data_IF_093683851998
#
_entry.id   IF_093683851998
#
_cell.length_a   1.000
_cell.length_b   1.000
_cell.length_c   1.000
_cell.angle_alpha   90.00
_cell.angle_beta   90.00
_cell.angle_gamma   90.00
#
_symmetry.space_group_name_H-M   'P 1'
#
loop_
_entity.id
_entity.type
_entity.pdbx_description
1 polymer ?
#
# COMPACT_ATOMS: atom_id res chain seq x y z
N UNK A 1 -15.25 -18.62 -51.79
CA UNK A 1 -14.70 -16.89 -52.72
C UNK A 1 -15.54 -16.14 -51.36
N UNK A 2 -14.75 -14.83 -51.71
CA UNK A 2 -15.15 -13.71 -50.71
C UNK A 2 -15.11 -13.78 -49.26
N UNK A 3 -14.27 -12.96 -48.89
CA UNK A 3 -12.97 -12.33 -49.15
C UNK A 3 -13.38 -10.86 -48.77
N UNK A 4 -13.15 -9.76 -47.67
CA UNK A 4 -13.21 -8.60 -47.67
C UNK A 4 -12.20 -7.95 -46.06
N UNK A 5 -11.14 -8.20 -46.15
CA UNK A 5 -10.72 -6.53 -46.19
C UNK A 5 -11.42 -5.43 -45.20
N UNK A 6 -10.90 -5.19 -44.22
CA UNK A 6 -10.91 -4.04 -43.65
C UNK A 6 -9.46 -3.41 -43.60
N UNK A 7 -8.95 -2.00 -44.69
CA UNK A 7 -8.36 -1.33 -44.71
C UNK A 7 -7.78 -0.31 -43.32
N UNK A 8 -6.12 -0.35 -43.42
CA UNK A 8 -6.11 0.99 -42.77
C UNK A 8 -6.23 1.81 -42.70
N UNK A 9 -5.92 3.03 -41.74
CA UNK A 9 -5.89 4.40 -41.67
C UNK A 9 -4.98 5.08 -40.71
N UNK A 10 -3.86 5.29 -41.27
CA UNK A 10 -3.16 6.17 -40.85
C UNK A 10 -2.88 7.82 -39.83
N UNK A 11 -2.27 7.87 -39.03
CA UNK A 11 -1.88 9.44 -39.11
C UNK A 11 -2.79 10.71 -38.22
N UNK A 12 -2.59 10.93 -37.19
CA UNK A 12 -1.67 12.41 -36.93
C UNK A 12 -2.29 12.51 -35.26
N UNK A 13 -1.32 12.91 -34.56
CA UNK A 13 -1.73 13.96 -33.65
C UNK A 13 -1.00 13.43 -32.12
N UNK A 14 0.03 13.78 -31.89
CA UNK A 14 0.57 13.37 -30.48
C UNK A 14 0.24 14.43 -29.78
N UNK A 15 -0.03 14.31 -28.32
CA UNK A 15 -0.41 15.41 -27.60
C UNK A 15 -1.73 15.76 -26.51
N UNK A 16 -3.09 14.37 -26.91
CA UNK A 16 -4.01 14.49 -26.37
C UNK A 16 -4.22 13.55 -26.11
N UNK A 17 -3.80 12.04 -26.34
CA UNK A 17 -3.92 10.71 -25.30
C UNK A 17 -4.21 10.30 -24.66
N UNK A 18 -4.37 11.03 -23.61
CA UNK A 18 -4.35 10.24 -22.09
C UNK A 18 -6.52 10.57 -22.00
N UNK A 19 -7.14 11.87 -22.67
CA UNK A 19 -8.82 12.02 -22.82
C UNK A 19 -9.21 11.27 -24.24
N UNK A 20 -8.06 10.85 -25.05
CA UNK A 20 -8.66 10.30 -26.06
C UNK A 20 -8.28 8.37 -25.94
N UNK A 21 -7.75 8.32 -25.25
CA UNK A 21 -7.45 6.88 -25.25
C UNK A 21 -8.51 6.59 -23.88
N UNK A 22 -9.05 7.19 -22.63
CA UNK A 22 -10.06 6.75 -22.67
C UNK A 22 -11.24 6.93 -23.14
N UNK A 23 -11.41 8.09 -23.51
CA UNK A 23 -12.35 8.03 -24.77
C UNK A 23 -13.01 6.74 -25.80
N UNK A 24 -11.62 6.79 -26.18
CA UNK A 24 -11.04 5.43 -27.47
C UNK A 24 -11.53 4.38 -27.17
N UNK A 25 -11.30 4.07 -26.06
CA UNK A 25 -11.89 2.79 -25.38
C UNK A 25 -13.05 2.67 -24.90
N UNK A 26 -13.33 4.02 -24.44
CA UNK A 26 -15.46 4.03 -24.01
C UNK A 26 -15.74 3.68 -25.38
N UNK A 27 -15.82 4.74 -26.50
CA UNK A 27 -16.09 4.44 -27.86
C UNK A 27 -16.34 3.32 -28.18
N UNK A 28 -14.60 2.11 -28.01
CA UNK A 28 -14.92 0.89 -28.50
C UNK A 28 -15.91 -0.05 -28.01
N UNK A 29 -15.69 0.47 -26.34
CA UNK A 29 -17.14 -0.68 -25.58
C UNK A 29 -17.92 -0.44 -26.36
N UNK A 30 -18.53 1.01 -26.68
CA UNK A 30 -19.69 1.34 -27.51
C UNK A 30 -20.11 0.65 -28.82
N UNK A 31 -19.26 0.42 -29.55
CA UNK A 31 -19.21 -0.11 -30.88
C UNK A 31 -19.30 -1.94 -30.89
N UNK A 32 -18.47 -2.50 -30.24
CA UNK A 32 -18.78 -4.46 -29.73
C UNK A 32 -19.86 -4.90 -29.44
N UNK A 33 -20.89 -4.00 -29.21
CA UNK A 33 -21.72 -4.80 -28.33
C UNK A 33 -23.16 -5.02 -29.07
N UNK A 34 -23.35 -5.74 -30.26
CA UNK A 34 -24.28 -6.45 -30.75
C UNK A 34 -25.14 -7.38 -30.35
N UNK A 35 -25.08 -7.18 -29.17
CA UNK A 35 -26.12 -8.34 -28.26
C UNK A 35 -27.02 -8.29 -27.66
N UNK A 36 -28.71 -7.95 -27.28
CA UNK A 36 -29.05 -6.96 -26.54
C UNK A 36 -28.96 -7.54 -24.77
N UNK A 37 -27.91 -7.03 -24.30
CA UNK A 37 -27.63 -7.21 -22.98
C UNK A 37 -28.09 -6.57 -22.39
N UNK A 38 -29.03 -6.61 -21.23
CA UNK A 38 -29.42 -6.17 -20.18
C UNK A 38 -28.45 -4.68 -19.42
N UNK A 39 -28.96 -3.70 -18.89
CA UNK A 39 -28.18 -2.73 -18.95
C UNK A 39 -26.91 -3.45 -17.67
N UNK A 40 -27.73 -3.91 -16.49
CA UNK A 40 -26.79 -5.08 -15.90
C UNK A 40 -25.65 -5.35 -16.25
N UNK A 41 -25.85 -6.52 -17.45
CA UNK A 41 -24.80 -7.20 -18.17
C UNK A 41 -24.12 -6.24 -18.85
N UNK A 42 -23.88 -4.89 -19.18
CA UNK A 42 -23.02 -3.61 -19.88
C UNK A 42 -22.41 -3.50 -18.51
N UNK A 43 -22.42 -3.12 -17.39
CA UNK A 43 -22.33 -3.02 -16.33
C UNK A 43 -21.16 -3.84 -15.77
N UNK A 44 -21.74 -4.74 -15.52
CA UNK A 44 -20.68 -6.03 -15.51
C UNK A 44 -19.53 -6.43 -16.17
N UNK A 45 -19.88 -6.05 -18.11
CA UNK A 45 -18.78 -6.26 -18.50
C UNK A 45 -17.21 -5.04 -18.27
N UNK A 46 -18.00 -3.79 -17.94
CA UNK A 46 -17.00 -3.17 -17.99
C UNK A 46 -16.46 -2.73 -16.88
N UNK A 47 -17.21 -3.02 -15.69
CA UNK A 47 -16.66 -3.53 -14.50
C UNK A 47 -15.41 -4.44 -14.23
N UNK A 48 -15.73 -5.92 -15.24
CA UNK A 48 -14.45 -6.77 -15.43
C UNK A 48 -13.49 -5.82 -16.24
N UNK A 49 -13.86 -5.30 -17.34
CA UNK A 49 -12.74 -4.70 -17.90
C UNK A 49 -11.93 -3.60 -17.21
N UNK A 50 -12.67 -2.85 -16.26
CA UNK A 50 -12.07 -1.76 -15.21
C UNK A 50 -10.57 -2.69 -14.22
N UNK A 51 -10.88 -3.58 -13.88
CA UNK A 51 -10.89 -4.23 -13.08
C UNK A 51 -9.41 -5.09 -13.43
N UNK A 52 -9.27 -5.36 -15.14
CA UNK A 52 -8.09 -5.93 -15.87
C UNK A 52 -6.95 -4.68 -16.18
N UNK A 53 -7.27 -3.46 -15.68
CA UNK A 53 -6.39 -2.58 -15.97
C UNK A 53 -5.18 -2.44 -14.63
N UNK A 54 -3.87 -2.43 -14.69
CA UNK A 54 -2.96 -2.64 -14.03
C UNK A 54 -2.67 -1.45 -13.36
N UNK A 55 -3.75 -0.18 -13.11
CA UNK A 55 -3.68 0.87 -12.46
C UNK A 55 -5.10 0.85 -11.71
N UNK A 56 -6.07 -0.40 -11.72
CA UNK A 56 -7.14 -0.30 -11.31
C UNK A 56 -7.68 0.32 -9.73
N UNK A 57 -6.94 -0.62 -9.15
CA UNK A 57 -6.36 -0.44 -7.79
C UNK A 57 -6.21 0.98 -7.07
N UNK A 58 -5.23 1.47 -7.69
CA UNK A 58 -5.14 2.70 -7.74
C UNK A 58 -6.03 3.99 -7.99
N UNK A 59 -6.63 3.57 -8.82
CA UNK A 59 -7.66 4.38 -9.06
C UNK A 59 -8.48 4.55 -8.42
N UNK A 60 -9.09 3.04 -8.11
CA UNK A 60 -10.16 2.80 -6.70
C UNK A 60 -9.96 3.14 -5.45
N UNK A 61 -8.68 3.79 -5.14
CA UNK A 61 -8.46 4.31 -3.92
C UNK A 61 -8.18 5.31 -3.70
N UNK A 62 -7.94 6.51 -4.85
CA UNK A 62 -8.49 7.69 -5.05
C UNK A 62 -9.51 7.84 -4.94
N UNK A 63 -10.53 7.30 -5.83
CA UNK A 63 -11.67 7.31 -5.65
C UNK A 63 -12.46 7.36 -4.36
N UNK A 64 -11.76 6.26 -3.36
CA UNK A 64 -12.16 6.27 -2.17
C UNK A 64 -11.98 7.15 -1.46
N UNK A 65 -10.28 7.93 -1.38
CA UNK A 65 -10.09 9.13 -0.67
C UNK A 65 -10.78 10.25 -1.08
N UNK A 66 -11.39 10.32 -2.60
CA UNK A 66 -12.44 11.64 -2.75
C UNK A 66 -13.44 11.84 -1.75
N UNK A 67 -13.96 10.48 -1.82
CA UNK A 67 -15.58 9.93 -1.49
C UNK A 67 -15.37 10.12 -0.11
N UNK A 68 -14.26 9.96 0.89
CA UNK A 68 -14.43 10.28 1.94
C UNK A 68 -14.62 11.51 2.57
N UNK A 69 -13.37 12.33 1.96
CA UNK A 69 -12.81 14.11 1.87
C UNK A 69 -14.53 15.08 1.67
N UNK A 70 -15.20 14.25 0.41
CA UNK A 70 -16.60 14.60 0.31
C UNK A 70 -17.17 14.29 0.89
N UNK A 71 -17.83 13.08 1.78
CA UNK A 71 -18.81 12.20 2.68
C UNK A 71 -18.33 13.10 4.39
N UNK A 72 -16.99 13.56 4.11
CA UNK A 72 -16.58 14.57 5.58
C UNK A 72 -17.04 15.97 5.72
N UNK A 73 -16.87 16.62 4.55
CA UNK A 73 -17.51 17.89 4.00
C UNK A 73 -19.02 18.02 3.78
N UNK A 74 -19.89 17.08 3.53
CA UNK A 74 -21.01 17.25 2.81
C UNK A 74 -22.28 16.93 4.21
N UNK A 75 -23.17 17.35 3.59
CA UNK A 75 -24.46 17.19 5.35
C UNK A 75 -24.45 15.59 5.08
N UNK A 76 -23.44 14.88 4.75
CA UNK A 76 -23.42 13.29 5.30
C UNK A 76 -22.69 13.18 6.03
N UNK A 77 -22.14 14.20 6.91
CA UNK A 77 -21.13 14.40 7.83
C UNK A 77 -21.42 13.33 8.83
N UNK A 78 -22.57 13.40 9.13
CA UNK A 78 -23.63 12.80 10.36
C UNK A 78 -23.25 10.83 10.26
N UNK A 79 -23.45 10.55 9.24
CA UNK A 79 -23.73 9.41 8.43
C UNK A 79 -22.89 8.79 8.11
N UNK A 80 -21.64 9.42 7.78
CA UNK A 80 -20.19 8.99 7.63
C UNK A 80 -19.56 8.76 9.26
N UNK A 81 -19.83 9.92 10.39
CA UNK A 81 -18.67 9.33 11.29
C UNK A 81 -20.36 8.40 12.15
N UNK A 82 -21.19 8.49 11.90
CA UNK A 82 -22.40 7.25 12.49
C UNK A 82 -21.40 6.05 12.08
N UNK A 83 -21.42 5.50 10.82
CA UNK A 83 -20.66 4.45 10.43
C UNK A 83 -19.31 4.06 11.15
N UNK A 84 -18.29 5.05 11.12
CA UNK A 84 -16.92 4.58 11.91
C UNK A 84 -17.40 4.24 13.20
N UNK A 85 -18.20 4.80 14.07
CA UNK A 85 -18.15 5.04 15.41
C UNK A 85 -19.09 3.81 15.43
N UNK A 86 -19.91 3.02 14.78
CA UNK A 86 -20.60 2.14 14.96
C UNK A 86 -19.83 0.56 15.39
N UNK A 87 -20.61 0.37 16.93
CA UNK A 87 -20.11 -0.80 17.63
C UNK A 87 -20.70 -1.85 17.30
N UNK A 88 -19.39 -2.46 16.53
CA UNK A 88 -19.46 -3.55 16.44
C UNK A 88 -18.81 -4.95 17.69
N UNK A 89 -19.12 -5.59 17.87
CA UNK A 89 -19.20 -6.73 19.09
C UNK A 89 -19.27 -8.26 18.57
N UNK A 90 -18.37 -8.72 18.58
CA UNK A 90 -17.92 -10.53 18.53
C UNK A 90 -17.46 -10.92 19.34
N UNK A 91 -19.04 -11.71 19.72
CA UNK A 91 -18.72 -12.62 21.16
C UNK A 91 -18.57 -13.80 20.32
N UNK A 92 -17.52 -14.51 21.42
CA UNK A 92 -17.25 -16.14 21.46
C UNK A 92 -17.11 -16.69 22.50
N UNK A 93 -17.97 -17.37 23.00
CA UNK A 93 -17.89 -17.85 24.54
C UNK A 93 -17.72 -16.67 25.87
N UNK A 94 -16.70 -16.60 26.25
CA UNK A 94 -16.29 -15.93 27.37
C UNK A 94 -15.25 -14.47 26.48
N UNK A 95 -14.99 -14.81 25.41
CA UNK A 95 -13.80 -13.36 24.67
C UNK A 95 -14.94 -12.28 24.32
N UNK A 96 -14.75 -11.45 24.71
CA UNK A 96 -15.51 -9.90 23.85
C UNK A 96 -14.94 -9.37 22.93
N UNK A 97 -15.02 -9.17 22.01
CA UNK A 97 -14.03 -7.98 21.23
C UNK A 97 -15.33 -7.04 20.91
N UNK A 98 -15.43 -5.65 21.41
CA UNK A 98 -15.76 -4.83 21.32
C UNK A 98 -15.83 -3.62 20.79
N UNK A 99 -15.22 -2.60 19.30
CA UNK A 99 -14.80 -1.71 18.97
C UNK A 99 -15.29 -1.19 18.07
N UNK A 100 -15.45 0.24 18.09
CA UNK A 100 -15.88 0.79 16.55
C UNK A 100 -15.61 0.43 15.24
N UNK A 101 -16.54 0.26 14.46
CA UNK A 101 -16.35 0.06 13.00
C UNK A 101 -14.66 0.44 12.58
N UNK A 102 -14.56 1.97 13.00
CA UNK A 102 -13.47 1.86 12.59
C UNK A 102 -12.02 1.03 12.97
N UNK A 103 -11.77 0.90 13.86
CA UNK A 103 -10.31 0.09 14.70
C UNK A 103 -10.78 -1.66 14.55
N UNK A 104 -12.15 -1.81 13.82
CA UNK A 104 -12.12 -3.03 12.82
C UNK A 104 -11.61 -3.07 11.84
N UNK A 105 -11.90 -2.17 10.85
CA UNK A 105 -11.17 -1.35 9.68
C UNK A 105 -9.65 -1.71 9.91
N UNK A 106 -8.86 -0.89 10.82
CA UNK A 106 -7.41 -0.92 11.17
C UNK A 106 -6.78 -1.93 11.50
N UNK A 107 -7.45 -2.70 12.50
CA UNK A 107 -6.76 -4.00 13.06
C UNK A 107 -7.17 -5.51 12.41
N UNK A 108 -8.33 -5.14 11.78
CA UNK A 108 -8.69 -6.69 11.12
C UNK A 108 -8.53 -6.62 9.48
N UNK A 109 -8.75 -5.55 8.48
CA UNK A 109 -8.68 -5.75 7.29
C UNK A 109 -6.85 -5.66 6.78
N UNK A 110 -6.32 -4.52 8.37
CA UNK A 110 -4.56 -4.08 7.91
C UNK A 110 -4.16 -5.76 8.16
N UNK A 111 -4.73 -6.59 8.98
CA UNK A 111 -3.91 -7.75 9.55
C UNK A 111 -4.12 -8.65 8.11
N UNK A 112 -5.05 -8.50 7.48
CA UNK A 112 -5.09 -9.30 6.29
C UNK A 112 -4.28 -8.62 5.07
N UNK A 113 -4.61 -7.63 5.09
CA UNK A 113 -3.31 -6.76 4.06
C UNK A 113 -1.81 -6.84 4.29
N UNK A 114 -1.05 -7.13 5.50
CA UNK A 114 0.07 -7.46 6.22
C UNK A 114 0.45 -9.20 6.09
N UNK A 115 -0.75 -9.65 6.09
CA UNK A 115 -0.61 -10.98 5.66
C UNK A 115 -0.08 -11.49 4.15
N UNK A 116 -0.81 -10.70 2.91
CA UNK A 116 -0.41 -10.75 1.78
C UNK A 116 0.93 -10.08 1.59
N UNK A 117 1.89 -9.39 2.30
CA UNK A 117 3.07 -8.27 2.19
C UNK A 117 3.57 -9.38 3.13
N UNK A 118 3.36 -10.45 3.75
CA UNK A 118 4.43 -11.14 4.45
C UNK A 118 4.33 -12.58 3.78
N UNK A 119 3.60 -12.82 3.24
CA UNK A 119 3.22 -14.05 1.56
C UNK A 119 4.22 -13.34 0.43
N UNK A 120 4.23 -12.26 0.29
CA UNK A 120 4.88 -11.44 -0.64
C UNK A 120 6.57 -11.08 -0.51
N UNK A 121 6.73 -11.22 0.55
CA UNK A 121 7.71 -11.28 1.46
C UNK A 121 9.02 -12.44 1.29
N UNK A 122 7.91 -13.49 1.70
CA UNK A 122 8.39 -14.83 2.20
C UNK A 122 8.82 -15.28 0.91
N UNK A 123 7.84 -15.01 -0.36
CA UNK A 123 7.72 -15.78 -1.63
C UNK A 123 9.34 -14.82 -2.17
N UNK A 124 9.55 -13.79 -2.10
CA UNK A 124 10.73 -12.62 -2.28
C UNK A 124 11.91 -13.18 -2.05
N UNK A 125 11.93 -13.24 -0.98
CA UNK A 125 13.30 -13.86 0.07
C UNK A 125 13.83 -15.77 -0.54
N UNK A 126 12.75 -16.06 -1.00
CA UNK A 126 13.22 -17.84 -1.03
C UNK A 126 13.35 -18.08 -2.27
N UNK A 127 12.32 -17.52 -3.66
CA UNK A 127 12.68 -18.01 -5.05
C UNK A 127 12.57 -16.69 -5.81
N UNK A 128 12.03 -15.23 -5.10
CA UNK A 128 11.97 -13.78 -6.00
C UNK A 128 13.69 -13.52 -6.26
N UNK A 129 13.32 -12.07 -6.56
CA UNK A 129 14.31 -11.47 -6.93
C UNK A 129 15.06 -10.75 -5.22
N UNK A 130 15.50 -11.00 -4.59
CA UNK A 130 15.50 -10.59 -2.96
C UNK A 130 15.97 -12.26 -2.64
N UNK A 131 16.20 -12.90 -3.47
CA UNK A 131 17.24 -14.30 -3.12
C UNK A 131 17.98 -14.15 -3.54
N UNK A 132 18.82 -13.16 -4.51
CA UNK A 132 20.05 -12.61 -4.88
C UNK A 132 20.58 -11.61 -4.09
N UNK A 133 21.70 -11.29 -3.39
CA UNK A 133 22.52 -10.66 -2.89
C UNK A 133 22.64 -9.32 -3.79
N UNK A 134 22.94 -10.00 -4.91
CA UNK A 134 23.47 -8.42 -5.47
C UNK A 134 22.29 -7.77 -6.08
N UNK A 135 21.06 -8.23 -6.24
CA UNK A 135 20.08 -7.69 -6.57
C UNK A 135 19.44 -6.92 -5.31
N UNK A 136 18.99 -7.36 -3.95
CA UNK A 136 19.05 -7.16 -2.99
C UNK A 136 19.60 -5.53 -2.50
N UNK A 137 20.81 -5.56 -2.53
CA UNK A 137 21.51 -4.56 -1.67
C UNK A 137 20.95 -2.93 -2.39
N UNK A 138 21.10 -3.29 -4.22
CA UNK A 138 19.98 -1.64 -4.44
C UNK A 138 18.74 -1.00 -3.42
N UNK A 139 17.64 -2.21 -3.71
CA UNK A 139 16.54 -1.64 -3.20
C UNK A 139 16.74 -1.57 -1.88
N UNK A 140 17.53 -2.23 -1.12
CA UNK A 140 17.00 -2.12 0.49
C UNK A 140 18.42 -0.91 0.91
N UNK A 141 19.61 -0.53 0.01
CA UNK A 141 20.11 0.80 0.55
C UNK A 141 19.26 2.01 0.24
N UNK A 142 18.24 1.75 -1.19
CA UNK A 142 17.66 2.34 -1.12
C UNK A 142 15.98 2.82 -0.35
N UNK A 143 15.99 1.83 0.42
CA UNK A 143 14.32 1.71 1.51
C UNK A 143 15.51 2.33 2.15
N UNK A 144 16.46 2.03 3.30
CA UNK A 144 17.20 2.58 4.05
C UNK A 144 17.18 4.33 4.25
N UNK A 145 17.70 4.78 3.02
CA UNK A 145 17.71 6.19 2.81
C UNK A 145 16.54 6.51 2.71
N UNK A 146 15.30 6.18 2.56
CA UNK A 146 13.85 6.39 2.19
C UNK A 146 13.50 5.95 3.66
N UNK A 147 13.57 5.41 4.62
CA UNK A 147 13.25 5.56 6.15
C UNK A 147 14.21 6.76 6.73
N UNK A 148 15.34 6.40 6.33
CA UNK A 148 15.80 7.79 7.61
C UNK A 148 16.11 9.14 7.00
N UNK A 149 16.43 9.44 6.07
CA UNK A 149 16.27 10.75 6.34
C UNK A 149 15.10 11.43 5.89
N UNK A 150 13.46 10.92 5.72
CA UNK A 150 12.15 11.07 6.06
C UNK A 150 12.27 11.34 7.38
N UNK A 151 12.31 10.18 8.56
CA UNK A 151 12.72 10.44 9.51
C UNK A 151 13.30 11.86 10.38
N UNK A 152 14.66 11.64 9.83
CA UNK A 152 15.24 12.87 10.10
C UNK A 152 14.87 14.14 9.65
N UNK A 153 14.16 14.55 8.93
CA UNK A 153 13.58 15.81 8.34
C UNK A 153 12.45 16.10 9.35
N UNK A 154 11.11 14.86 9.60
CA UNK A 154 10.24 15.61 10.41
C UNK A 154 11.10 15.37 12.01
N UNK A 155 12.03 14.77 12.67
CA UNK A 155 12.24 15.01 13.74
C UNK A 155 13.02 16.33 14.20
N UNK A 156 14.03 16.49 12.79
CA UNK A 156 14.46 18.37 13.08
C UNK A 156 13.33 19.60 12.89
N UNK A 157 12.34 19.20 12.43
CA UNK A 157 10.93 20.29 12.46
C UNK A 157 10.25 20.22 13.72
N UNK A 158 9.80 19.21 14.03
CA UNK A 158 8.74 18.52 15.43
C UNK A 158 9.54 18.80 16.29
N UNK A 159 11.06 18.53 17.03
CA UNK A 159 11.59 18.51 18.10
C UNK A 159 11.54 18.93 19.22
N UNK A 160 10.57 20.08 19.31
CA UNK A 160 10.30 20.91 20.07
C UNK A 160 8.80 20.33 20.78
N UNK A 161 8.12 19.58 20.57
CA UNK A 161 6.94 18.79 20.31
C UNK A 161 7.29 17.15 20.64
N UNK A 162 6.76 16.64 22.38
CA UNK A 162 6.72 15.78 22.39
C UNK A 162 5.80 14.21 21.92
N UNK A 163 4.52 15.66 21.60
CA UNK A 163 3.48 14.66 20.95
C UNK A 163 3.48 14.40 19.56
N UNK A 164 4.11 15.66 19.07
CA UNK A 164 4.37 15.58 17.85
C UNK A 164 5.32 14.69 17.43
N UNK A 165 6.19 14.17 18.16
CA UNK A 165 7.51 13.58 17.93
C UNK A 165 6.58 11.73 17.70
N UNK A 166 5.60 11.74 18.28
CA UNK A 166 5.44 10.20 17.90
C UNK A 166 4.89 9.93 16.71
N UNK A 167 4.24 11.24 15.88
CA UNK A 167 4.01 10.52 14.23
C UNK A 167 5.58 10.15 13.66
N UNK A 168 6.86 9.99 14.29
CA UNK A 168 8.19 10.72 13.90
C UNK A 168 8.06 9.29 12.48
N UNK A 169 7.44 8.40 12.35
CA UNK A 169 7.65 7.14 11.57
C UNK A 169 6.45 7.57 10.44
N UNK A 170 5.60 8.32 10.65
CA UNK A 170 5.04 8.75 9.40
C UNK A 170 5.46 8.86 7.57
N UNK A 171 6.54 9.61 8.03
CA UNK A 171 6.90 9.98 6.66
C UNK A 171 7.86 8.79 6.04
N UNK A 172 7.92 7.69 7.12
CA UNK A 172 9.08 6.69 6.44
C UNK A 172 8.26 5.45 5.72
N UNK A 173 6.90 5.45 5.34
CA UNK A 173 6.41 4.14 4.63
C UNK A 173 6.21 4.75 3.12
N UNK A 174 6.08 3.98 2.36
CA UNK A 174 5.76 4.20 1.13
C UNK A 174 4.56 3.02 1.06
N UNK A 175 3.13 3.49 0.06
CA UNK A 175 2.18 2.72 -0.34
C UNK A 175 2.55 2.63 -1.80
N UNK A 176 2.38 1.12 -1.84
CA UNK A 176 3.21 0.21 -3.48
C UNK A 176 1.85 0.64 -4.27
N UNK A 177 0.46 0.33 -3.68
CA UNK A 177 -0.38 0.23 -4.27
C UNK A 177 -0.24 1.48 -5.41
N UNK A 178 -0.44 2.39 -4.21
CA UNK A 178 -0.56 3.87 -5.28
C UNK A 178 0.39 4.30 -6.28
N UNK A 179 1.52 3.99 -5.73
CA UNK A 179 2.93 4.33 -6.60
C UNK A 179 3.00 3.55 -7.80
N UNK A 180 2.62 2.08 -7.52
CA UNK A 180 2.65 1.21 -8.90
C UNK A 180 1.24 1.83 -9.86
N UNK A 181 0.13 2.22 -8.90
CA UNK A 181 -0.89 2.90 -9.93
C UNK A 181 -0.19 3.83 -11.01
N UNK A 182 0.32 4.71 -10.28
CA UNK A 182 0.46 5.90 -10.86
C UNK A 182 1.57 5.63 -12.27
N UNK A 183 2.23 4.82 -11.33
CA UNK A 183 3.54 4.20 -12.34
C UNK A 183 2.92 3.80 -14.12
N UNK A 184 2.18 2.67 -13.30
CA UNK A 184 0.98 1.91 -14.70
C UNK A 184 0.52 2.97 -15.63
N UNK A 185 0.08 4.34 -15.16
CA UNK A 185 -0.52 5.29 -15.98
C UNK A 185 0.64 5.38 -17.10
N UNK A 186 1.68 5.28 -17.29
CA UNK A 186 2.85 5.14 -18.15
C UNK A 186 3.06 4.08 -19.43
N UNK A 187 1.68 3.43 -19.05
CA UNK A 187 1.94 1.81 -19.51
C UNK A 187 3.39 1.58 -19.89
N UNK A 188 3.31 0.69 -21.20
CA UNK A 188 4.03 0.14 -21.77
C UNK A 188 6.34 0.91 -22.00
N UNK A 189 5.75 2.01 -21.72
CA UNK A 189 6.92 3.01 -21.15
C UNK A 189 7.79 2.46 -20.31
N UNK A 190 7.29 2.32 -19.12
CA UNK A 190 8.32 2.13 -17.90
C UNK A 190 8.55 0.15 -18.26
N UNK A 191 10.07 0.29 -18.11
CA UNK A 191 11.04 -0.97 -17.92
C UNK A 191 10.51 -1.63 -17.21
N UNK A 192 10.17 -3.21 -16.83
CA UNK A 192 10.49 -3.74 -15.90
C UNK A 192 10.96 -4.00 -14.68
N UNK A 193 12.56 -3.36 -15.00
CA UNK A 193 13.44 -3.39 -13.78
C UNK A 193 13.05 -1.88 -13.15
N UNK A 194 12.52 -0.95 -13.25
CA UNK A 194 12.22 0.10 -12.47
C UNK A 194 10.46 -0.77 -11.44
N UNK A 195 9.91 -0.90 -12.17
CA UNK A 195 9.05 -1.88 -11.44
C UNK A 195 9.27 -3.11 -10.34
N UNK A 196 10.26 -3.47 -10.87
CA UNK A 196 10.86 -4.55 -9.93
C UNK A 196 11.19 -3.90 -8.36
N UNK A 197 12.40 -2.49 -8.84
CA UNK A 197 12.68 -1.78 -8.02
C UNK A 197 12.16 -1.14 -7.26
N UNK A 198 11.18 -0.84 -7.37
CA UNK A 198 10.03 -0.15 -6.79
C UNK A 198 9.77 -1.23 -5.64
N UNK A 199 8.62 -1.80 -6.21
CA UNK A 199 8.20 -3.21 -5.80
C UNK A 199 9.16 -3.78 -4.61
N UNK A 200 10.39 -3.97 -4.80
CA UNK A 200 11.82 -4.22 -4.15
C UNK A 200 11.64 -3.08 -3.14
N UNK A 201 12.05 -2.34 -2.94
CA UNK A 201 12.11 -1.30 -2.11
C UNK A 201 10.73 -0.81 -0.93
N UNK A 202 9.44 -0.93 -1.87
CA UNK A 202 8.43 -1.12 -0.82
C UNK A 202 8.14 -2.02 0.02
N UNK A 203 8.57 -3.27 -0.27
CA UNK A 203 8.71 -4.44 0.35
C UNK A 203 9.80 -4.64 1.32
N UNK A 204 10.89 -3.50 1.53
CA UNK A 204 11.77 -3.67 2.37
C UNK A 204 11.14 -2.12 3.82
N UNK A 205 10.64 -1.29 2.80
CA UNK A 205 9.98 -0.20 3.67
C UNK A 205 8.72 -0.87 4.16
N UNK A 206 7.79 -1.67 3.82
CA UNK A 206 7.12 -2.31 4.74
C UNK A 206 7.06 -3.48 5.74
N UNK A 207 8.61 -4.28 6.07
CA UNK A 207 9.26 -4.49 6.29
C UNK A 207 9.81 -4.08 7.92
N UNK A 208 10.63 -2.44 7.53
CA UNK A 208 10.75 -1.65 8.36
C UNK A 208 9.21 -0.43 8.79
N UNK A 209 8.60 -1.06 8.50
CA UNK A 209 7.18 0.04 8.69
C UNK A 209 6.89 -1.09 9.86
N UNK A 210 6.48 -2.80 9.41
CA UNK A 210 6.39 -3.48 10.64
C UNK A 210 7.11 -3.65 11.67
N UNK A 211 8.40 -3.75 12.07
CA UNK A 211 9.11 -3.36 12.83
C UNK A 211 9.00 -2.24 14.13
N UNK A 212 8.80 -1.32 13.24
CA UNK A 212 8.44 0.05 14.05
C UNK A 212 7.46 -0.29 15.13
N UNK A 213 6.23 -0.41 14.07
CA UNK A 213 5.28 -0.92 14.45
C UNK A 213 5.49 -1.73 15.77
N UNK A 214 5.87 -2.81 15.60
CA UNK A 214 6.44 -3.81 16.66
C UNK A 214 7.13 -3.37 17.78
N UNK A 215 8.13 -2.36 17.65
CA UNK A 215 8.81 -2.09 18.57
C UNK A 215 8.26 -0.55 19.48
N UNK A 216 7.75 0.08 18.56
CA UNK A 216 7.85 1.65 19.27
C UNK A 216 6.45 1.77 19.54
N UNK A 217 4.86 1.15 19.05
CA UNK A 217 3.54 1.17 19.13
C UNK A 217 3.08 0.18 19.71
N UNK A 218 3.92 -0.41 20.79
CA UNK A 218 3.20 -1.48 21.69
C UNK A 218 3.05 -1.04 22.79
N UNK A 219 1.66 -1.02 23.21
CA UNK A 219 1.22 -1.16 24.69
C UNK A 219 1.69 -1.64 26.02
N UNK A 220 0.59 -1.84 26.71
CA UNK A 220 0.66 -2.36 27.98
C UNK A 220 0.62 -4.09 28.00
N UNK A 221 1.47 -4.78 27.44
CA UNK A 221 2.00 -6.35 27.66
C UNK A 221 1.13 -6.97 28.79
N UNK A 222 -0.26 -8.00 27.75
CA UNK A 222 -0.79 -8.73 28.91
C UNK A 222 -0.26 -10.11 28.54
N UNK A 223 0.81 -10.74 29.81
CA UNK A 223 1.74 -12.04 29.58
C UNK A 223 0.44 -12.81 29.08
N UNK A 224 -0.90 -13.13 29.48
CA UNK A 224 -1.67 -14.33 29.52
C UNK A 224 -2.05 -14.51 27.92
N UNK A 225 -2.25 -13.29 27.29
CA UNK A 225 -2.44 -12.97 25.37
C UNK A 225 -1.25 -13.40 24.92
N UNK A 226 0.01 -12.96 25.48
CA UNK A 226 1.44 -13.09 24.82
C UNK A 226 1.61 -15.15 24.77
N UNK A 227 1.41 -15.57 25.93
CA UNK A 227 1.01 -16.80 26.27
C UNK A 227 0.03 -18.05 24.90
N UNK A 228 -0.84 -17.02 25.23
CA UNK A 228 -1.48 -17.90 24.11
C UNK A 228 -1.23 -18.06 22.96
N UNK A 229 -0.83 -16.91 22.52
CA UNK A 229 -0.27 -16.47 21.48
C UNK A 229 0.90 -17.35 20.96
N UNK A 230 2.16 -17.25 21.53
CA UNK A 230 3.14 -18.05 21.75
C UNK A 230 2.54 -19.83 21.16
N UNK A 231 1.36 -19.98 21.73
CA UNK A 231 0.88 -21.43 22.38
C UNK A 231 0.24 -21.56 20.34
N UNK A 232 -0.14 -20.25 20.17
CA UNK A 232 -0.54 -20.50 18.09
C UNK A 232 0.40 -20.44 17.24
N UNK A 233 1.38 -19.71 18.12
CA UNK A 233 2.48 -19.81 16.69
C UNK A 233 3.20 -21.48 16.97
N UNK A 234 3.82 -21.82 18.06
CA UNK A 234 4.00 -23.28 17.57
C UNK A 234 3.20 -23.90 17.40
N UNK A 235 2.06 -24.17 17.60
CA UNK A 235 0.69 -25.00 16.66
C UNK A 235 1.14 -24.71 15.23
N UNK A 236 0.78 -23.76 14.70
CA UNK A 236 1.61 -22.80 13.33
C UNK A 236 2.75 -24.10 12.94
N UNK A 237 3.87 -23.68 13.88
CA UNK A 237 4.92 -24.32 13.10
C UNK A 237 4.94 -26.28 13.42
N UNK A 238 4.33 -26.75 14.19
CA UNK A 238 3.98 -28.11 14.13
C UNK A 238 3.46 -28.44 12.63
N UNK A 239 2.25 -27.44 12.65
CA UNK A 239 1.56 -28.20 11.14
C UNK A 239 2.54 -27.57 9.81
N UNK A 240 3.84 -26.77 9.96
CA UNK A 240 4.29 -26.32 8.69
C UNK A 240 5.80 -27.53 9.04
N UNK A 241 6.12 -27.83 9.83
CA UNK A 241 6.47 -29.01 10.14
C UNK A 241 6.22 -30.63 9.44
N UNK A 242 5.27 -30.60 9.75
CA UNK A 242 4.59 -32.28 9.60
C UNK A 242 4.01 -31.94 7.97
N UNK A 243 4.29 -30.71 7.43
CA UNK A 243 3.68 -31.00 6.04
C UNK A 243 2.69 -30.88 5.11
N UNK A 244 1.96 -30.26 6.73
CA UNK A 244 -0.06 -30.00 6.19
C UNK A 244 -0.01 -28.65 5.13
N UNK A 245 -0.61 -29.13 4.04
CA UNK A 245 -0.88 -28.34 2.65
C UNK A 245 -2.53 -27.57 2.57
N UNK A 246 -2.57 -27.90 3.64
CA UNK A 246 -3.90 -27.49 3.32
C UNK A 246 -3.88 -26.39 4.17
N UNK A 247 -4.35 -25.27 3.41
CA UNK A 247 -4.49 -23.78 4.34
C UNK A 247 -5.71 -23.37 5.30
N UNK A 248 -6.53 -24.02 5.53
CA UNK A 248 -8.23 -24.09 6.10
C UNK A 248 -7.41 -24.24 7.61
N UNK A 249 -6.35 -24.96 8.31
CA UNK A 249 -5.86 -25.14 9.73
C UNK A 249 -4.81 -23.94 9.62
N UNK A 250 -4.38 -23.18 8.86
CA UNK A 250 -3.23 -22.25 9.14
C UNK A 250 -4.21 -20.90 9.35
N UNK A 251 -5.39 -20.74 8.58
CA UNK A 251 -6.04 -19.80 8.47
C UNK A 251 -6.61 -19.70 10.21
N UNK A 252 -7.71 -20.58 10.59
CA UNK A 252 -8.37 -20.92 11.68
C UNK A 252 -7.12 -20.34 12.97
N UNK A 253 -6.19 -20.94 12.74
CA UNK A 253 -5.58 -20.77 13.73
C UNK A 253 -4.53 -19.38 13.88
N UNK A 254 -4.12 -19.14 13.03
CA UNK A 254 -4.17 -17.55 12.39
C UNK A 254 -5.14 -16.78 12.88
N UNK A 255 -6.57 -16.81 12.81
CA UNK A 255 -7.66 -16.05 13.24
C UNK A 255 -7.19 -16.10 14.49
N UNK A 256 -7.27 -17.33 15.53
CA UNK A 256 -6.89 -17.18 17.05
C UNK A 256 -5.40 -16.71 17.44
N UNK A 257 -4.50 -16.40 16.85
CA UNK A 257 -3.54 -16.15 16.90
C UNK A 257 -3.65 -14.44 16.67
N UNK A 258 -4.64 -13.74 15.78
CA UNK A 258 -4.33 -12.75 15.40
C UNK A 258 -5.36 -12.22 16.57
N UNK A 259 -6.50 -12.57 17.47
CA UNK A 259 -7.51 -12.34 18.57
C UNK A 259 -6.24 -12.11 19.56
N UNK A 260 -5.19 -13.09 20.16
CA UNK A 260 -4.43 -13.13 20.80
C UNK A 260 -3.51 -12.21 21.06
N UNK A 261 -3.28 -12.16 19.88
CA UNK A 261 -2.27 -10.43 19.45
C UNK A 261 -2.61 -9.25 19.75
N UNK A 262 -4.32 -8.94 19.62
CA UNK A 262 -5.23 -8.02 19.62
C UNK A 262 -5.38 -7.81 20.95
N UNK A 263 -5.57 -8.76 21.86
CA UNK A 263 -6.05 -8.89 23.47
C UNK A 263 -4.09 -8.72 24.07
N UNK A 264 -3.11 -8.29 23.31
CA UNK A 264 -1.62 -8.44 23.71
C UNK A 264 -0.91 -7.06 24.30
N UNK A 265 -1.40 -6.35 23.63
CA UNK A 265 -0.97 -5.16 23.65
C UNK A 265 0.29 -4.81 22.34
N UNK A 266 0.45 -6.17 21.85
CA UNK A 266 1.21 -5.57 20.39
C UNK A 266 0.35 -5.50 19.69
N UNK A 267 0.46 -4.93 18.36
CA UNK A 267 -0.17 -4.38 17.69
C UNK A 267 -0.85 -5.78 16.54
N UNK A 268 -1.96 -5.87 16.56
CA UNK A 268 -2.72 -6.79 15.73
C UNK A 268 -2.61 -7.22 14.42
N UNK A 269 -1.99 -6.36 13.98
CA UNK A 269 -1.16 -6.82 12.04
C UNK A 269 -0.49 -7.43 12.23
N UNK A 270 0.31 -7.63 13.12
CA UNK A 270 1.91 -8.70 13.39
C UNK A 270 1.45 -9.92 13.11
N UNK A 271 0.21 -10.32 13.39
CA UNK A 271 -0.08 -11.54 13.71
C UNK A 271 -0.58 -11.97 12.33
N UNK A 272 -0.80 -11.24 10.84
CA UNK A 272 -1.06 -11.45 9.73
C UNK A 272 0.39 -12.45 8.99
N UNK A 273 1.69 -11.18 9.60
CA UNK A 273 2.88 -11.38 9.04
C UNK A 273 3.73 -12.45 9.72
N UNK A 274 2.79 -13.11 10.66
CA UNK A 274 3.58 -14.35 11.32
C UNK A 274 3.22 -15.10 10.76
N UNK A 275 1.93 -15.26 10.59
CA UNK A 275 1.07 -16.29 9.83
C UNK A 275 1.90 -17.05 8.55
N UNK A 276 1.94 -15.57 7.58
CA UNK A 276 2.11 -15.62 6.27
C UNK A 276 3.69 -16.80 6.60
N UNK A 277 4.62 -16.36 7.45
CA UNK A 277 6.01 -17.21 7.52
C UNK A 277 5.50 -18.84 7.59
N UNK A 278 4.55 -19.27 7.85
CA UNK A 278 3.85 -20.49 8.24
C UNK A 278 3.87 -21.53 6.84
N UNK A 279 3.34 -20.36 6.21
CA UNK A 279 2.30 -21.10 5.00
C UNK A 279 3.42 -21.46 3.90
N UNK A 280 3.17 -23.04 3.79
CA UNK A 280 4.31 -23.81 3.13
C UNK A 280 4.08 -22.93 1.59
N UNK A 281 5.24 -23.00 1.20
CA UNK A 281 6.09 -22.73 -0.24
C UNK A 281 5.60 -24.01 -1.31
N UNK A 282 5.77 -24.67 -0.72
CA UNK A 282 6.07 -25.99 -1.76
C UNK A 282 4.82 -27.34 -0.96
N UNK A 283 3.73 -27.82 -2.05
CA UNK A 283 3.30 -28.54 -1.55
C UNK A 283 3.89 -30.04 -1.56
N UNK A 284 3.62 -30.78 -0.38
CA UNK A 284 3.86 -32.32 0.19
C UNK A 284 4.25 -33.31 -1.47
N UNK A 285 3.55 -32.90 -2.09
CA UNK A 285 3.45 -33.02 -4.10
C UNK A 285 4.64 -32.69 -4.18
N UNK A 286 4.87 -33.28 -5.15
CA UNK A 286 6.23 -32.98 -6.00
C UNK A 286 5.74 -32.23 -7.25
N UNK A 287 4.46 -31.91 -7.57
CA UNK A 287 3.50 -31.43 -8.44
C UNK A 287 2.63 -30.58 -8.41
N UNK A 288 2.29 -30.90 -6.99
CA UNK A 288 1.25 -30.25 -6.39
C UNK A 288 1.56 -28.62 -6.35
N UNK A 289 0.22 -27.50 -6.45
CA UNK A 289 0.20 -26.11 -6.30
C UNK A 289 0.53 -25.69 -5.03
N UNK A 290 1.31 -24.59 -5.22
CA UNK A 290 2.28 -24.04 -4.27
C UNK A 290 1.06 -23.09 -3.07
N UNK A 291 0.90 -23.71 -1.84
CA UNK A 291 -0.25 -23.15 -0.93
C UNK A 291 -0.59 -21.66 -1.12
N UNK A 292 1.22 -21.47 -0.85
CA UNK A 292 1.04 -19.59 -0.71
C UNK A 292 1.23 -18.69 -1.53
N UNK A 293 1.56 -19.45 -3.10
CA UNK A 293 1.16 -18.70 -4.66
C UNK A 293 -0.13 -18.36 -4.43
N UNK A 294 -1.10 -19.46 -4.07
CA UNK A 294 -2.19 -19.58 -4.57
C UNK A 294 -3.20 -18.00 -3.68
N UNK A 295 -2.49 -18.41 -2.18
CA UNK A 295 -2.98 -17.23 -1.22
C UNK A 295 -2.84 -16.14 -1.77
N UNK A 296 -1.32 -15.82 -2.06
CA UNK A 296 -1.14 -14.76 -2.91
C UNK A 296 -1.84 -14.15 -3.49
N UNK A 297 -2.29 -15.36 -4.72
CA UNK A 297 -3.12 -14.76 -5.69
C UNK A 297 -4.52 -14.25 -5.68
N UNK A 298 -4.94 -15.40 -4.58
CA UNK A 298 -6.53 -15.38 -4.17
C UNK A 298 -6.25 -13.86 -3.44
N UNK A 299 -5.39 -13.68 -2.60
CA UNK A 299 -5.55 -12.04 -1.68
C UNK A 299 -5.53 -10.85 -2.65
N UNK A 300 -4.76 -11.39 -3.20
CA UNK A 300 -4.21 -9.62 -4.26
C UNK A 300 -5.24 -9.24 -4.57
N UNK A 301 -6.29 -9.64 -5.39
CA UNK A 301 -7.53 -8.38 -5.61
C UNK A 301 -8.51 -8.09 -4.85
N UNK A 302 -8.50 -8.89 -3.40
CA UNK A 302 -9.45 -8.56 -2.51
C UNK A 302 -8.76 -8.11 -1.74
N UNK A 303 -7.04 -7.76 -1.68
CA UNK A 303 -6.47 -6.61 -0.74
C UNK A 303 -7.03 -5.45 -1.50
N UNK A 304 -6.23 -5.39 -3.44
CA UNK A 304 -6.40 -3.95 -4.14
C UNK A 304 -7.51 -3.65 -4.21
N UNK A 305 -8.75 -4.25 -4.32
CA UNK A 305 -10.40 -3.72 -4.83
C UNK A 305 -10.75 -3.39 -3.58
N UNK A 306 -10.48 -4.18 -2.96
CA UNK A 306 -11.30 -3.94 -1.25
C UNK A 306 -10.94 -3.93 -0.32
N UNK A 307 -9.80 -4.27 0.53
CA UNK A 307 -9.29 -3.71 1.57
C UNK A 307 -9.00 -2.47 1.41
N UNK A 308 -7.74 -2.19 1.28
CA UNK A 308 -7.14 -0.53 1.02
C UNK A 308 -8.28 0.87 0.32
N UNK A 309 -9.23 0.34 -0.37
CA UNK A 309 -10.26 1.62 -0.46
C UNK A 309 -11.40 1.57 0.43
N UNK A 310 -11.39 0.42 1.27
CA UNK A 310 -12.15 0.42 2.15
C UNK A 310 -11.41 1.35 3.52
N UNK A 311 -10.25 0.73 3.94
CA UNK A 311 -9.50 1.39 4.47
C UNK A 311 -9.31 3.20 4.46
N UNK A 312 -8.76 3.52 2.67
CA UNK A 312 -8.71 4.75 2.75
C UNK A 312 -10.06 5.47 3.18
N UNK A 313 -11.01 5.27 2.03
CA UNK A 313 -12.72 5.67 2.87
C UNK A 313 -12.67 5.89 4.30
N UNK A 314 -12.08 4.98 4.83
CA UNK A 314 -12.58 5.25 6.41
C UNK A 314 -11.84 6.32 7.19
N UNK A 315 -10.29 6.15 6.60
CA UNK A 315 -9.22 7.37 7.27
C UNK A 315 -8.89 8.37 6.79
N UNK A 316 -9.07 8.70 5.51
CA UNK A 316 -8.63 9.94 4.77
C UNK A 316 -9.61 11.16 4.65
N UNK A 317 -11.41 10.77 5.25
CA UNK A 317 -11.98 11.63 5.86
C UNK A 317 -11.72 13.00 6.79
N UNK A 318 -10.93 13.97 6.36
CA UNK A 318 -10.77 15.48 7.00
C UNK A 318 -11.82 16.27 6.63
N UNK A 319 -11.99 16.70 8.05
CA UNK A 319 -13.01 17.84 7.96
C UNK A 319 -12.31 18.97 7.42
N UNK A 320 -12.48 19.96 6.46
CA UNK A 320 -12.08 21.05 5.45
C UNK A 320 -12.48 22.10 6.45
N UNK A 321 -13.37 22.30 7.56
CA UNK A 321 -13.88 23.32 8.03
C UNK A 321 -13.10 23.74 8.97
N UNK A 322 -12.45 25.09 9.05
CA UNK A 322 -11.93 25.74 9.65
C UNK A 322 -10.17 25.39 8.88
N UNK A 323 -10.16 24.71 8.09
CA UNK A 323 -8.44 23.91 7.39
C UNK A 323 -8.71 25.25 6.62
N UNK A 324 -6.84 26.00 6.64
CA UNK A 324 -6.61 26.97 5.97
C UNK A 324 -5.38 26.38 5.43
N UNK A 325 -4.78 27.19 4.05
CA UNK A 325 -3.84 26.99 3.79
C UNK A 325 -2.44 27.29 4.60
N UNK A 326 -2.69 28.03 5.28
CA UNK A 326 -1.69 27.95 6.70
C UNK A 326 -1.49 26.72 7.29
N UNK A 327 -2.75 25.80 7.54
CA UNK A 327 -2.80 24.76 8.38
C UNK A 327 -1.73 23.50 8.26
N UNK A 328 -1.31 23.60 6.73
CA UNK A 328 0.27 22.74 5.98
C UNK A 328 1.08 23.52 6.90
N UNK A 329 1.96 24.63 7.39
CA UNK A 329 2.47 25.30 8.05
C UNK A 329 2.75 24.82 9.56
N UNK A 330 1.95 24.28 10.10
CA UNK A 330 1.86 23.33 11.40
C UNK A 330 2.97 22.64 10.94
N UNK A 331 3.51 22.66 12.20
CA UNK A 331 4.68 22.14 12.37
C UNK A 331 4.76 20.35 11.79
N UNK A 332 3.80 19.53 12.39
CA UNK A 332 3.81 18.45 12.29
C UNK A 332 3.29 17.97 10.89
N UNK A 333 1.97 18.44 10.01
CA UNK A 333 1.48 18.43 8.60
C UNK A 333 2.77 18.57 8.07
N UNK A 334 3.58 19.93 7.95
CA UNK A 334 4.35 20.24 7.82
C UNK A 334 6.02 19.26 7.81
N UNK A 335 6.25 19.01 8.89
CA UNK A 335 7.19 17.67 9.24
C UNK A 335 6.93 16.18 8.33
N UNK A 336 5.36 15.87 8.20
CA UNK A 336 5.45 14.71 7.33
C UNK A 336 5.05 14.95 5.87
N UNK A 337 4.48 16.00 5.40
CA UNK A 337 4.68 16.20 4.52
C UNK A 337 6.33 15.97 3.80
N UNK A 338 6.81 17.35 4.28
CA UNK A 338 8.20 17.62 3.96
C UNK A 338 9.18 15.94 3.50
N UNK A 339 8.99 15.22 4.63
CA UNK A 339 9.45 14.21 5.03
C UNK A 339 9.12 13.47 3.83
N UNK A 340 7.71 12.93 3.67
CA UNK A 340 7.22 12.29 2.37
C UNK A 340 7.78 12.68 1.25
N UNK A 341 7.57 14.22 0.36
CA UNK A 341 8.37 15.08 -0.56
C UNK A 341 10.03 15.01 -0.49
N UNK A 342 10.18 15.21 0.16
CA UNK A 342 11.70 15.70 -0.15
C UNK A 342 12.58 15.11 0.84
N UNK A 343 12.05 14.14 2.00
CA UNK A 343 13.07 13.42 2.50
C UNK A 343 13.09 12.11 1.57
N UNK A 344 11.84 11.34 1.22
CA UNK A 344 12.05 9.98 0.72
C UNK A 344 12.88 10.17 -1.08
N UNK A 345 12.36 11.30 -1.92
CA UNK A 345 13.39 11.51 -2.82
C UNK A 345 14.90 11.81 -2.45
N UNK A 346 15.41 11.85 -2.13
CA UNK A 346 16.35 12.56 -1.21
C UNK A 346 17.18 11.24 -0.77
N UNK A 347 16.54 10.77 0.30
CA UNK A 347 16.88 9.31 1.08
C UNK A 347 17.41 8.36 -0.10
N UNK A 348 16.11 8.05 -1.01
CA UNK A 348 16.16 7.00 -1.84
C UNK A 348 17.19 6.83 -2.86
N UNK A 349 17.26 7.99 -3.60
CA UNK A 349 18.08 8.39 -4.78
C UNK A 349 19.90 8.78 -4.16
N UNK A 350 20.13 9.34 -2.97
CA UNK A 350 20.99 9.38 -2.29
C UNK A 350 22.16 8.26 -2.03
N UNK A 351 20.61 6.93 -1.32
CA UNK A 351 21.64 6.04 -0.55
C UNK A 351 21.89 4.91 -1.57
N UNK A 352 20.96 5.30 -2.41
CA UNK A 352 20.89 4.15 -3.83
C UNK A 352 21.91 4.91 -5.48
N UNK A 353 22.13 5.73 -5.54
CA UNK A 353 23.66 6.68 -5.57
C UNK A 353 25.18 6.19 -5.48
N UNK A 354 24.66 6.16 -3.64
CA UNK A 354 26.19 6.17 -2.92
C UNK A 354 26.12 4.21 -2.88
N UNK A 355 25.49 3.97 -2.99
CA UNK A 355 25.38 2.77 -2.97
C UNK A 355 26.17 1.65 -4.30
N UNK A 356 26.00 2.58 -5.63
CA UNK A 356 26.60 1.98 -6.90
C UNK A 356 27.69 2.45 -6.90
N UNK A 357 28.17 3.93 -6.47
CA UNK A 357 29.49 4.78 -6.23
C UNK A 357 30.30 4.13 -5.63
N UNK A 358 29.96 3.26 -3.99
CA UNK A 358 31.17 2.53 -3.51
C UNK A 358 31.18 1.20 -4.43
N UNK A 359 30.44 0.91 -5.47
CA UNK A 359 30.67 -0.80 -6.16
C UNK A 359 30.06 -1.55 -4.92
N UNK A 360 28.99 -1.22 -4.10
CA UNK A 360 27.96 -2.27 -3.31
C UNK A 360 26.59 -2.81 -4.27
N UNK A 361 26.58 -1.53 -5.05
CA UNK A 361 25.45 -2.25 -5.63
C UNK A 361 25.83 -1.82 -7.06
N UNK A 362 24.94 -2.73 -8.24
CA UNK A 362 24.96 -2.24 -9.70
C UNK A 362 24.01 -1.33 -9.98
N UNK A 363 24.50 -0.61 -10.73
CA UNK A 363 23.57 0.42 -11.48
C UNK A 363 21.98 -0.87 -12.24
N UNK A 364 20.86 0.07 -11.92
CA UNK A 364 19.48 -0.55 -12.78
C UNK A 364 19.74 -0.11 -14.50
N UNK A 365 20.40 -1.13 -14.91
CA UNK A 365 20.43 -1.06 -16.29
C UNK A 365 18.69 -1.61 -17.19
N UNK A 366 18.80 -1.13 -18.03
CA UNK A 366 19.21 0.23 -19.31
C UNK A 366 18.34 1.36 -18.49
N UNK A 367 17.96 1.37 -16.87
CA UNK A 367 17.39 2.73 -16.59
C UNK A 367 18.83 3.93 -16.31
N UNK A 368 18.08 4.92 -16.94
CA UNK A 368 19.10 5.70 -16.34
C UNK A 368 18.81 6.73 -15.43
N UNK A 369 20.16 7.59 -14.04
CA UNK A 369 19.40 8.12 -13.02
C UNK A 369 18.48 9.26 -13.02
N UNK A 370 17.96 9.51 -14.36
CA UNK A 370 16.57 10.60 -13.92
C UNK A 370 15.59 9.70 -13.88
N UNK A 371 15.40 8.49 -14.03
CA UNK A 371 14.36 7.88 -14.07
C UNK A 371 14.17 7.00 -12.66
N UNK A 372 15.55 6.48 -12.32
CA UNK A 372 15.30 6.46 -10.73
C UNK A 372 15.31 7.27 -9.87
N UNK A 373 15.44 8.75 -9.97
CA UNK A 373 14.94 10.06 -9.60
C UNK A 373 13.88 9.82 -9.21
N UNK A 374 13.06 9.78 -10.49
CA UNK A 374 11.70 9.82 -10.65
C UNK A 374 11.11 8.58 -10.10
N UNK A 375 11.39 7.84 -9.80
CA UNK A 375 11.40 6.28 -8.85
C UNK A 375 11.62 6.60 -7.20
N UNK A 376 12.28 7.66 -6.73
CA UNK A 376 12.90 7.96 -6.01
C UNK A 376 11.59 8.84 -5.63
N UNK A 377 10.73 9.55 -6.29
CA UNK A 377 9.89 10.62 -5.70
C UNK A 377 8.88 9.92 -5.78
N UNK A 378 8.43 8.79 -6.75
CA UNK A 378 7.28 8.00 -6.14
C UNK A 378 6.87 7.52 -4.84
N UNK A 379 8.37 7.13 -4.51
CA UNK A 379 8.49 6.07 -2.85
C UNK A 379 8.00 7.25 -1.77
N UNK A 380 7.85 8.55 -2.15
CA UNK A 380 7.17 9.88 -1.46
C UNK A 380 5.67 9.58 -1.18
N UNK A 381 5.11 8.53 -1.85
CA UNK A 381 3.77 8.35 -1.69
C UNK A 381 3.50 7.44 -0.74
N UNK A 382 3.14 8.17 0.53
CA UNK A 382 2.86 7.35 2.09
C UNK A 382 1.63 6.88 1.96
N UNK A 383 0.60 7.44 1.31
CA UNK A 383 -0.27 7.32 2.24
C UNK A 383 -1.46 6.21 2.55
N UNK A 384 -2.09 5.52 2.02
CA UNK A 384 -2.55 4.61 3.21
C UNK A 384 -1.66 4.13 4.29
N UNK A 385 -0.17 4.03 3.94
CA UNK A 385 0.79 3.16 4.62
C UNK A 385 0.83 4.21 5.84
N UNK A 386 1.02 5.80 5.32
CA UNK A 386 0.95 6.57 5.88
C UNK A 386 -0.31 7.23 7.46
N UNK A 387 -1.56 6.79 6.55
CA UNK A 387 -2.83 7.04 7.51
C UNK A 387 -2.25 5.85 8.54
N UNK A 388 -2.03 4.46 8.52
CA UNK A 388 -2.36 3.75 8.90
C UNK A 388 -1.21 3.93 9.78
N UNK A 389 -0.19 4.30 10.33
CA UNK A 389 0.95 4.69 11.00
C UNK A 389 0.41 5.51 11.88
N UNK A 390 -0.08 6.73 11.03
CA UNK A 390 -0.54 7.90 12.27
C UNK A 390 -2.10 7.11 12.80
N UNK A 391 -2.65 5.95 12.57
CA UNK A 391 -4.05 5.90 13.17
C UNK A 391 -3.29 5.31 14.54
N UNK A 392 -2.04 4.80 14.05
CA UNK A 392 -1.64 4.14 15.60
C UNK A 392 -0.56 5.51 16.78
N UNK A 393 -0.09 6.36 16.13
CA UNK A 393 0.51 7.87 16.66
C UNK A 393 -0.41 8.24 17.35
N UNK A 394 -1.48 8.54 16.52
CA UNK A 394 -1.95 9.23 17.12
C UNK A 394 -3.77 8.61 17.68
N UNK A 395 -4.08 9.03 18.77
CA UNK A 395 -5.71 8.69 19.11
C UNK A 395 -6.38 9.31 18.98
N UNK A 396 -7.41 8.81 18.60
CA UNK A 396 -8.49 10.19 18.25
C UNK A 396 -8.91 11.21 19.70
N UNK A 397 -8.28 12.18 18.96
CA UNK A 397 -8.74 13.17 20.32
C UNK A 397 -7.42 14.04 20.90
N UNK A 398 -6.40 13.23 20.89
CA UNK A 398 -4.87 13.50 21.34
C UNK A 398 -4.79 15.14 20.39
N UNK A 399 -5.19 14.96 19.78
CA UNK A 399 -4.08 16.37 18.30
C UNK A 399 -5.30 17.44 19.04
N UNK A 400 -4.64 18.73 18.43
CA UNK A 400 -5.42 19.94 18.70
C UNK A 400 -6.70 19.75 17.58
N UNK A 401 -8.15 20.35 17.13
CA UNK A 401 -8.91 20.36 16.33
C UNK A 401 -7.95 21.19 15.29
N UNK A 402 -7.18 22.15 15.16
CA UNK A 402 -6.70 22.94 14.14
C UNK A 402 -5.69 21.98 13.42
N UNK A 403 -4.85 21.13 13.73
CA UNK A 403 -3.82 20.12 13.18
C UNK A 403 -4.19 18.55 13.14
N UNK A 404 -4.31 18.43 11.40
CA UNK A 404 -4.33 17.36 10.92
C UNK A 404 -3.60 16.79 10.79
N UNK A 405 -2.95 15.57 11.17
CA UNK A 405 -1.89 14.88 10.30
C UNK A 405 -1.99 14.62 9.54
N UNK A 406 -2.97 14.14 8.86
CA UNK A 406 -3.63 13.95 7.21
C UNK A 406 -3.58 14.66 6.38
N UNK A 407 -3.47 16.01 6.71
CA UNK A 407 -3.43 17.15 5.45
C UNK A 407 -1.97 17.03 5.17
N UNK A 408 -0.82 16.51 6.23
CA UNK A 408 0.66 16.64 5.26
C UNK A 408 1.10 15.43 4.59
N UNK A 409 -0.02 14.54 5.13
CA UNK A 409 0.04 13.25 4.43
C UNK A 409 -0.29 13.33 2.76
N UNK A 410 -1.89 13.56 2.92
CA UNK A 410 -2.30 14.31 1.69
C UNK A 410 -1.28 14.82 0.75
N UNK A 411 -1.19 16.16 1.22
CA UNK A 411 -0.39 16.78 0.59
C UNK A 411 1.10 16.35 0.03
N UNK A 412 2.11 15.53 0.72
CA UNK A 412 3.08 15.41 0.57
C UNK A 412 3.08 13.92 -0.44
N UNK A 413 2.62 12.89 -0.59
CA UNK A 413 1.27 12.12 -1.10
C UNK A 413 1.26 12.56 -2.65
N UNK A 414 0.26 13.40 -3.04
CA UNK A 414 -0.17 13.89 -3.91
C UNK A 414 0.95 14.80 -4.78
N UNK A 415 1.80 15.25 -4.16
CA UNK A 415 3.22 16.29 -4.83
C UNK A 415 3.95 15.01 -5.28
N UNK A 416 4.28 14.42 -4.32
CA UNK A 416 5.25 13.44 -4.89
C UNK A 416 4.33 12.65 -5.83
N UNK A 417 3.39 11.46 -6.00
CA UNK A 417 2.74 11.11 -6.98
C UNK A 417 2.76 12.53 -8.67
N UNK A 418 2.46 13.44 -8.57
CA UNK A 418 2.59 14.35 -9.62
C UNK A 418 4.14 14.60 -9.92
N UNK A 419 4.16 15.26 -9.07
CA UNK A 419 6.21 15.02 -9.40
C UNK A 419 6.75 14.26 -10.43
N UNK A 420 6.58 12.78 -9.58
CA UNK A 420 7.23 11.25 -9.80
C UNK A 420 6.92 11.13 -11.41
N UNK A 421 5.39 11.38 -11.62
CA UNK A 421 4.78 11.03 -12.72
C UNK A 421 5.32 11.75 -13.95
N UNK A 422 5.59 13.33 -13.69
CA UNK A 422 5.69 14.07 -15.20
C UNK A 422 7.36 14.02 -15.09
N UNK A 423 8.09 13.42 -14.03
CA UNK A 423 9.87 13.07 -14.16
C UNK A 423 9.74 11.69 -15.08
N UNK A 424 9.40 11.08 -14.65
CA UNK A 424 9.17 9.23 -15.27
C UNK A 424 8.58 10.04 -17.23
N UNK A 425 7.62 10.71 -16.59
CA UNK A 425 7.18 11.11 -18.48
C UNK A 425 7.85 11.60 -19.43
N UNK A 426 8.93 12.46 -19.00
CA UNK A 426 9.94 13.11 -19.66
C UNK A 426 11.06 12.36 -19.54
N UNK A 427 11.15 11.52 -18.97
CA UNK A 427 12.40 10.65 -19.00
C UNK A 427 12.99 9.49 -19.57
N UNK A 428 11.36 8.51 -19.70
CA UNK A 428 11.24 7.12 -20.49
C UNK A 428 11.07 7.68 -21.68
N UNK A 429 12.14 6.90 -22.61
CA UNK A 429 11.56 7.30 -24.03
C UNK A 429 9.96 6.98 -24.57
N UNK A 430 10.15 7.36 -25.50
CA UNK A 430 8.67 6.85 -26.16
C UNK A 430 9.12 6.04 -27.07
N UNK A 431 8.05 5.15 -26.82
CA UNK A 431 7.77 4.08 -27.90
C UNK A 431 7.69 4.31 -29.18
N UNK A 432 8.64 3.55 -30.10
CA UNK A 432 8.31 3.76 -31.79
C UNK A 432 6.73 3.38 -32.15
N UNK A 433 5.87 3.95 -32.33
CA UNK A 433 4.61 3.64 -32.61
C UNK A 433 4.62 2.25 -33.89
#
# INVERSE_FOLDING_TARGET
MRGRKCCAMNAMGQASDFRLSLLWHFQKLMRCSERPSTMFGKMTDLVKEFLKLESAGGILLIGATVLAVVAANSPFVGLYNAFLDTPVEVRVGAIKVAKPALLWINDGLMAVFFFLIGLELKREFLEGELSSWRQVVLPSAGALGGMAVPVAIFVAINHSNALYLRGWAIPAATDIAFALGVMAMLGSRVPASLKVFLTSLAIFDDVGAILIIAVFYTEELTLMALLFACVMIIVLFILNRLGVSNRTPYIIIGLALWLAVLKSGIHATIAGVILAFFIPLRSGDLNGPSPLRELEHDLHPTVSYGILPIFAFANAGISLAGVRLSSLLYPLPLGIAAGLFLGKQVGVFLFSFLAVKLGIARPLEPVGWKALYGVAILCGVGFTMSLFISSLAFEPGTLDESVDERIGILAGSFLSAITGYIILDRTLPDIPS
#
